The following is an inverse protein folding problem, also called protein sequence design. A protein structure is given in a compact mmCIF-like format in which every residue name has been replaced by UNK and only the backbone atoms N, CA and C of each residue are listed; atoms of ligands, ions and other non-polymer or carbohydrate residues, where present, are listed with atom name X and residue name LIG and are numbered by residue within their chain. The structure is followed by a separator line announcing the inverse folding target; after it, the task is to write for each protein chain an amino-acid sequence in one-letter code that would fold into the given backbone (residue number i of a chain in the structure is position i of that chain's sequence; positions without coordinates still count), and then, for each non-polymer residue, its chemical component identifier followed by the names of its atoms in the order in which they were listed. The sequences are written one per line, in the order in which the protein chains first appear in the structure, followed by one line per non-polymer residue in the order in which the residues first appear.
data_IF_367116015788
#
_entry.id   IF_367116015788
#
_cell.length_a   1.000
_cell.length_b   1.000
_cell.length_c   1.000
_cell.angle_alpha   90.00
_cell.angle_beta   90.00
_cell.angle_gamma   90.00
#
_symmetry.space_group_name_H-M   'P 1'
#
loop_
_entity.id
_entity.type
_entity.pdbx_description
1 polymer ?
#
# COMPACT_ATOMS: atom_id res chain seq x y z
N UNK A 1 -26.18 -17.16 -2.56
CA UNK A 1 -26.09 -16.80 -3.38
C UNK A 1 -24.87 -16.55 -4.51
N UNK A 2 -24.73 -17.64 -4.76
CA UNK A 2 -22.91 -17.70 -5.64
C UNK A 2 -23.05 -16.17 -6.39
N UNK A 3 -21.61 -15.44 -6.30
CA UNK A 3 -21.45 -14.73 -6.59
C UNK A 3 -20.75 -14.54 -8.55
N UNK A 4 -20.67 -16.08 -8.71
CA UNK A 4 -21.15 -16.41 -10.11
C UNK A 4 -21.66 -15.60 -11.01
N UNK A 5 -23.36 -15.61 -10.44
CA UNK A 5 -24.58 -15.46 -10.97
C UNK A 5 -24.63 -13.87 -10.67
N UNK A 6 -23.27 -13.13 -10.57
CA UNK A 6 -24.02 -11.33 -10.48
C UNK A 6 -22.37 -11.32 -11.24
N UNK A 7 -21.41 -11.88 -11.83
CA UNK A 7 -20.99 -11.08 -12.79
C UNK A 7 -21.20 -11.42 -14.25
N UNK A 8 -21.98 -13.11 -14.67
CA UNK A 8 -22.46 -13.13 -15.75
C UNK A 8 -23.56 -11.60 -15.97
N UNK A 9 -24.57 -11.68 -14.89
CA UNK A 9 -25.69 -10.44 -15.20
C UNK A 9 -25.36 -9.12 -16.10
N UNK A 10 -23.97 -8.91 -15.43
CA UNK A 10 -23.41 -7.60 -15.75
C UNK A 10 -22.61 -7.36 -17.00
N UNK A 11 -22.12 -8.85 -17.65
CA UNK A 11 -21.53 -8.91 -18.89
C UNK A 11 -22.62 -8.94 -19.79
N UNK A 12 -24.02 -9.27 -19.87
CA UNK A 12 -24.99 -8.96 -21.10
C UNK A 12 -24.99 -7.51 -21.37
N UNK A 13 -24.88 -6.55 -20.68
CA UNK A 13 -25.31 -5.01 -20.22
C UNK A 13 -24.21 -4.16 -21.28
N UNK A 14 -22.58 -4.79 -20.92
CA UNK A 14 -22.24 -3.81 -21.67
C UNK A 14 -22.03 -4.19 -23.30
N UNK A 15 -22.16 -5.48 -23.91
CA UNK A 15 -22.35 -5.80 -25.36
C UNK A 15 -23.41 -5.10 -26.08
N UNK A 16 -24.37 -4.65 -25.32
CA UNK A 16 -25.43 -3.90 -25.92
C UNK A 16 -24.86 -2.23 -26.44
N UNK A 17 -24.32 -1.34 -25.74
CA UNK A 17 -23.83 -0.22 -26.27
C UNK A 17 -22.77 0.01 -27.12
N UNK A 18 -22.32 -1.17 -27.30
CA UNK A 18 -21.01 -0.83 -28.86
C UNK A 18 -21.63 -1.13 -29.74
N UNK A 19 -22.86 -0.96 -29.97
CA UNK A 19 -23.20 -1.77 -31.83
C UNK A 19 -23.85 0.07 -32.23
N UNK A 20 -23.66 0.79 -31.88
CA UNK A 20 -24.74 2.00 -31.63
C UNK A 20 -23.46 3.28 -32.89
N UNK A 21 -22.50 3.38 -32.80
CA UNK A 21 -21.57 4.41 -33.13
C UNK A 21 -20.29 3.62 -34.36
N UNK A 22 -21.20 3.12 -35.51
CA UNK A 22 -20.24 3.27 -36.74
C UNK A 22 -21.36 3.33 -37.90
N UNK A 23 -20.80 4.77 -37.99
CA UNK A 23 -20.56 5.54 -39.54
C UNK A 23 -20.72 7.28 -39.02
N UNK A 24 -19.55 7.64 -39.42
CA UNK A 24 -19.09 8.67 -39.98
C UNK A 24 -17.40 9.25 -40.03
N UNK A 25 -17.02 9.79 -41.03
CA UNK A 25 -15.60 10.06 -41.51
C UNK A 25 -14.65 9.22 -41.63
N UNK A 26 -14.82 8.17 -42.69
CA UNK A 26 -13.36 8.14 -43.64
C UNK A 26 -12.99 9.75 -44.28
N UNK A 27 -11.94 9.58 -44.52
CA UNK A 27 -10.77 10.34 -44.64
C UNK A 27 -10.84 11.77 -45.24
N UNK A 28 -10.04 12.80 -44.71
CA UNK A 28 -8.52 12.74 -45.52
C UNK A 28 -7.40 12.93 -44.58
N UNK A 29 -6.38 12.35 -45.89
CA UNK A 29 -4.61 12.14 -45.05
C UNK A 29 -4.36 13.56 -45.13
N UNK A 30 -2.94 14.46 -44.43
CA UNK A 30 -2.20 14.90 -44.52
C UNK A 30 -0.70 14.52 -43.47
N UNK A 31 -0.01 14.09 -43.80
CA UNK A 31 1.20 14.53 -43.85
C UNK A 31 1.49 15.56 -43.34
N UNK A 32 2.31 15.70 -42.24
CA UNK A 32 3.25 16.27 -41.46
C UNK A 32 3.96 15.88 -40.72
N UNK A 33 5.90 15.71 -40.69
CA UNK A 33 6.35 15.19 -39.52
C UNK A 33 6.55 16.55 -39.32
N UNK A 34 6.54 17.07 -37.78
CA UNK A 34 7.07 17.53 -36.78
C UNK A 34 7.76 16.41 -35.30
N UNK A 35 8.38 16.08 -35.56
CA UNK A 35 9.42 15.67 -34.52
C UNK A 35 9.60 16.92 -33.38
N UNK A 36 8.42 16.51 -32.85
CA UNK A 36 8.05 17.08 -31.02
C UNK A 36 8.96 16.80 -30.51
N UNK A 37 10.25 17.41 -30.52
CA UNK A 37 10.98 16.68 -29.05
C UNK A 37 10.53 16.95 -27.91
N UNK A 38 9.45 16.10 -27.11
CA UNK A 38 9.01 16.59 -25.72
C UNK A 38 10.33 16.83 -25.08
N UNK A 39 10.60 18.09 -24.87
CA UNK A 39 11.56 18.52 -23.31
C UNK A 39 11.22 18.84 -22.50
N UNK A 40 11.03 17.39 -21.76
CA UNK A 40 10.08 16.66 -20.07
C UNK A 40 11.44 17.04 -19.46
N UNK A 41 11.82 18.44 -18.70
CA UNK A 41 12.38 18.69 -17.88
C UNK A 41 11.77 17.93 -16.58
N UNK A 42 11.44 16.81 -16.65
CA UNK A 42 10.65 16.19 -15.58
C UNK A 42 10.90 16.45 -14.01
N UNK A 43 10.76 17.33 -13.38
CA UNK A 43 11.38 17.49 -12.22
C UNK A 43 10.93 16.39 -11.22
N UNK A 44 11.58 15.37 -11.37
CA UNK A 44 11.40 14.29 -10.25
C UNK A 44 10.49 14.58 -9.04
N UNK A 45 9.37 13.90 -8.72
CA UNK A 45 8.97 14.07 -7.22
C UNK A 45 10.23 13.81 -6.24
N UNK A 46 10.03 14.51 -5.43
CA UNK A 46 10.91 14.42 -4.18
C UNK A 46 10.93 13.00 -3.32
N UNK A 47 10.04 12.42 -3.30
CA UNK A 47 9.85 11.09 -3.11
C UNK A 47 10.67 10.05 -4.23
N UNK A 48 10.34 10.67 -5.51
CA UNK A 48 11.21 9.77 -6.46
C UNK A 48 13.00 9.73 -6.14
N UNK A 49 13.37 10.79 -6.01
CA UNK A 49 14.73 11.04 -5.06
C UNK A 49 15.46 10.42 -3.59
N UNK A 50 14.15 10.21 -2.91
CA UNK A 50 14.26 9.60 -1.82
C UNK A 50 13.97 8.27 -1.36
N UNK A 51 13.83 7.29 -2.86
CA UNK A 51 13.61 6.48 -3.25
C UNK A 51 14.59 5.52 -4.21
N UNK A 52 14.96 4.46 -3.65
CA UNK A 52 15.93 3.23 -5.17
C UNK A 52 15.30 2.25 -5.83
N UNK A 53 15.92 2.34 -7.02
CA UNK A 53 14.92 1.76 -7.90
C UNK A 53 14.92 0.56 -7.54
N UNK A 54 13.76 -0.39 -7.43
CA UNK A 54 13.62 -1.64 -7.42
C UNK A 54 14.24 -3.09 -7.79
N UNK A 55 15.00 -2.73 -9.38
CA UNK A 55 15.77 -2.93 -9.87
C UNK A 55 17.29 -2.83 -9.69
N UNK A 56 17.58 -2.12 -8.93
CA UNK A 56 18.99 -1.90 -8.21
C UNK A 56 19.01 -2.84 -7.00
N UNK A 57 20.59 -3.39 -7.41
CA UNK A 57 20.65 -4.74 -5.76
C UNK A 57 20.57 -3.70 -4.40
N UNK A 58 19.68 -4.12 -3.48
CA UNK A 58 19.85 -4.02 -2.47
C UNK A 58 21.25 -3.58 -1.59
N UNK A 59 21.30 -2.42 -0.83
CA UNK A 59 22.37 -2.20 -0.04
C UNK A 59 21.88 -2.43 1.17
N UNK A 60 22.23 -3.57 1.92
CA UNK A 60 21.88 -3.51 3.45
C UNK A 60 21.80 -2.49 4.49
N UNK A 61 23.12 -1.50 3.90
CA UNK A 61 23.97 -0.47 5.26
C UNK A 61 22.79 0.74 5.04
N UNK A 62 22.76 1.09 3.89
CA UNK A 62 21.80 2.13 3.76
C UNK A 62 20.48 2.09 3.24
N UNK A 63 19.87 1.13 2.71
CA UNK A 63 18.73 0.67 2.43
C UNK A 63 17.70 0.59 3.30
N UNK A 64 16.36 1.09 3.08
CA UNK A 64 15.57 0.57 4.79
C UNK A 64 14.14 0.39 3.87
N UNK A 65 13.61 -1.05 4.32
CA UNK A 65 12.82 -1.73 3.97
C UNK A 65 11.31 -0.76 4.35
N UNK A 66 10.26 -0.31 3.54
CA UNK A 66 9.45 0.26 3.53
C UNK A 66 8.06 -0.51 2.61
N UNK A 67 7.22 -0.92 3.89
CA UNK A 67 5.70 -1.46 3.12
C UNK A 67 4.77 -0.42 3.16
N UNK A 68 4.60 0.13 2.37
CA UNK A 68 2.89 0.82 1.63
C UNK A 68 1.90 0.29 1.87
N UNK A 69 1.51 0.27 3.30
CA UNK A 69 -0.18 -0.53 3.56
C UNK A 69 -1.20 0.53 2.97
N UNK A 70 -1.42 -0.96 2.15
CA UNK A 70 -3.06 -0.60 1.82
C UNK A 70 -3.97 -1.25 2.24
N UNK A 71 -5.01 -0.32 2.80
CA UNK A 71 -5.89 -1.19 3.64
C UNK A 71 -6.39 -2.26 3.00
N UNK A 72 -7.19 -4.00 3.59
CA UNK A 72 -7.86 -4.39 3.32
C UNK A 72 -6.88 -5.30 1.84
N UNK A 73 -5.54 -4.87 1.89
CA UNK A 73 -4.94 -5.40 0.73
C UNK A 73 -3.88 -6.97 1.59
N UNK A 74 -3.85 -7.18 2.82
CA UNK A 74 -3.23 -8.03 3.38
C UNK A 74 -1.87 -7.86 4.14
N UNK A 75 -1.83 -6.20 4.68
CA UNK A 75 -0.85 -5.83 5.30
C UNK A 75 -1.29 -5.98 6.97
N UNK A 76 -2.03 -6.01 7.79
CA UNK A 76 -2.16 -7.20 8.75
C UNK A 76 -1.56 -8.40 8.87
N UNK A 77 -1.75 -9.41 7.74
CA UNK A 77 -1.02 -10.41 8.04
C UNK A 77 0.47 -10.28 7.48
N UNK A 78 0.81 -9.74 6.35
CA UNK A 78 2.20 -9.13 6.83
C UNK A 78 2.64 -8.99 7.84
N UNK A 79 2.07 -7.77 8.81
CA UNK A 79 2.67 -7.30 9.96
C UNK A 79 3.28 -8.55 10.91
N UNK A 80 2.41 -9.63 11.05
CA UNK A 80 2.09 -10.33 11.62
C UNK A 80 3.37 -11.89 11.30
N UNK A 81 3.36 -11.73 9.99
CA UNK A 81 4.37 -12.58 9.61
C UNK A 81 5.93 -12.23 9.57
N UNK A 82 5.80 -11.25 9.21
CA UNK A 82 7.30 -10.05 9.84
C UNK A 82 7.96 -10.40 11.25
N UNK A 83 6.61 -10.20 12.24
CA UNK A 83 6.73 -9.88 13.17
C UNK A 83 7.70 -11.62 13.97
N UNK A 84 6.91 -12.70 13.47
CA UNK A 84 6.95 -13.84 13.32
C UNK A 84 8.56 -14.57 13.13
N UNK A 85 8.78 -13.57 11.88
CA UNK A 85 10.51 -13.83 11.62
C UNK A 85 11.51 -13.59 12.56
N UNK A 86 11.15 -12.48 13.72
CA UNK A 86 11.87 -11.56 14.54
C UNK A 86 12.32 -10.74 13.86
N UNK A 87 11.76 -9.81 12.77
CA UNK A 87 11.94 -8.77 12.24
C UNK A 87 11.62 -7.73 13.33
N UNK A 88 12.12 -6.01 12.94
CA UNK A 88 11.47 -5.39 14.59
C UNK A 88 11.13 -4.50 13.42
N UNK A 89 9.92 -4.31 13.84
CA UNK A 89 8.97 -3.67 12.98
C UNK A 89 8.23 -1.84 13.43
N UNK A 90 8.63 -1.02 12.78
CA UNK A 90 7.83 0.20 12.78
C UNK A 90 6.46 0.52 12.44
N UNK A 91 5.80 0.36 13.12
CA UNK A 91 4.27 0.68 12.99
C UNK A 91 3.37 1.24 13.89
N UNK A 92 2.05 1.00 14.44
CA UNK A 92 1.11 1.86 15.17
C UNK A 92 1.20 1.15 16.31
N UNK A 93 1.66 -0.09 16.61
CA UNK A 93 2.08 -0.82 17.61
C UNK A 93 3.33 -0.43 18.88
N UNK A 94 4.33 0.25 17.56
CA UNK A 94 5.65 0.58 18.10
C UNK A 94 5.42 1.68 19.58
N UNK A 95 4.51 2.51 19.46
CA UNK A 95 4.27 3.16 20.64
C UNK A 95 3.50 3.12 22.02
N UNK A 96 3.03 2.08 21.54
CA UNK A 96 2.41 1.59 22.78
C UNK A 96 2.59 1.18 23.92
N UNK A 97 2.45 0.98 25.06
CA UNK A 97 3.01 0.60 26.37
C UNK A 97 3.53 1.83 27.19
N UNK A 98 3.14 3.27 26.78
CA UNK A 98 4.00 4.26 27.29
C UNK A 98 5.30 4.15 26.22
N UNK A 99 6.05 3.76 25.01
CA UNK A 99 6.84 4.12 24.19
C UNK A 99 6.42 5.40 23.62
N UNK A 100 5.58 5.94 23.52
CA UNK A 100 5.00 7.29 22.41
C UNK A 100 5.71 8.14 23.48
N UNK A 101 6.28 8.72 24.53
CA UNK A 101 6.99 9.66 25.25
C UNK A 101 8.60 9.40 25.31
N UNK A 102 9.13 8.04 24.92
CA UNK A 102 10.54 7.91 24.72
C UNK A 102 11.32 9.28 23.92
N UNK A 103 12.38 9.28 24.39
CA UNK A 103 13.23 10.46 24.25
C UNK A 103 14.55 9.77 23.26
N UNK A 104 14.48 8.75 23.20
CA UNK A 104 15.29 7.76 22.08
C UNK A 104 14.88 6.79 21.47
N UNK A 105 15.50 6.60 20.17
CA UNK A 105 15.25 5.60 19.79
C UNK A 105 15.38 4.03 20.46
N UNK A 106 14.55 3.61 20.60
CA UNK A 106 14.94 1.67 20.96
C UNK A 106 13.97 0.47 20.77
N UNK A 107 15.06 -0.42 20.58
CA UNK A 107 13.36 -1.88 20.45
C UNK A 107 13.22 -2.64 21.60
N UNK A 108 12.04 -2.71 21.91
CA UNK A 108 11.28 -3.52 22.80
C UNK A 108 10.20 -4.49 21.92
N UNK A 109 10.41 -5.56 22.69
CA UNK A 109 9.62 -6.82 22.83
C UNK A 109 7.80 -6.21 23.33
N UNK A 110 7.43 -6.99 22.25
CA UNK A 110 5.54 -6.60 22.99
C UNK A 110 5.01 -7.71 23.39
N UNK A 111 4.02 -7.78 24.07
CA UNK A 111 4.12 -9.29 25.50
C UNK A 111 3.37 -10.17 24.19
N UNK A 112 3.50 -10.14 22.63
CA UNK A 112 3.57 -11.07 21.74
C UNK A 112 4.43 -12.01 21.30
N UNK A 113 4.98 -11.48 21.77
CA UNK A 113 6.83 -12.00 21.28
C UNK A 113 7.58 -11.07 20.17
N UNK A 114 6.99 -10.42 19.82
CA UNK A 114 7.14 -9.46 18.69
C UNK A 114 7.95 -8.26 18.57
N UNK A 115 9.00 -7.92 17.64
CA UNK A 115 10.01 -6.60 18.28
C UNK A 115 9.51 -5.32 17.73
N UNK A 116 9.52 -4.73 18.55
CA UNK A 116 9.18 -3.24 17.80
C UNK A 116 10.26 -2.01 17.70
N UNK A 117 10.86 -0.94 17.25
CA UNK A 117 11.53 -0.01 17.77
C UNK A 117 9.96 1.33 17.72
N UNK A 118 10.65 1.94 18.98
CA UNK A 118 9.07 2.97 19.48
C UNK A 118 9.11 3.98 18.47
N UNK A 119 8.73 3.50 17.22
CA UNK A 119 8.57 4.84 16.25
C UNK A 119 7.38 4.59 15.34
N UNK A 120 6.15 4.89 15.64
CA UNK A 120 5.00 4.80 14.79
C UNK A 120 5.11 5.97 13.29
N UNK A 121 5.26 4.41 12.16
CA UNK A 121 5.33 5.11 11.10
C UNK A 121 4.17 5.42 10.16
N UNK A 122 2.88 4.62 10.97
CA UNK A 122 1.67 4.92 10.36
C UNK A 122 0.50 6.17 10.15
N UNK A 123 0.93 6.85 11.31
CA UNK A 123 0.03 8.28 11.18
C UNK A 123 1.59 9.35 10.80
N UNK A 124 0.47 10.52 10.53
CA UNK A 124 1.31 11.78 10.13
C UNK A 124 2.46 12.13 11.43
N UNK A 125 1.97 12.27 12.26
CA UNK A 125 2.54 13.22 13.51
C UNK A 125 3.61 11.98 14.12
N UNK A 126 3.43 10.61 13.76
CA UNK A 126 4.27 9.42 14.10
C UNK A 126 5.12 9.48 13.11
N UNK A 127 5.46 9.85 11.89
CA UNK A 127 6.26 9.85 11.07
C UNK A 127 7.31 11.36 11.55
N UNK A 128 6.37 12.34 11.94
CA UNK A 128 7.17 13.67 12.12
C UNK A 128 8.06 13.37 13.58
N UNK A 129 7.32 12.36 14.72
CA UNK A 129 8.70 12.18 15.57
C UNK A 129 9.59 11.32 15.15
N UNK A 130 9.21 10.20 14.15
CA UNK A 130 10.05 9.28 13.61
C UNK A 130 11.69 10.10 12.98
N UNK A 131 11.50 11.16 12.21
CA UNK A 131 12.03 11.96 11.76
C UNK A 131 12.91 12.71 12.92
N UNK A 132 12.27 12.98 13.84
CA UNK A 132 12.95 13.96 15.03
C UNK A 132 14.04 13.11 16.01
N UNK A 133 13.48 11.60 16.17
CA UNK A 133 14.39 10.57 16.57
C UNK A 133 15.61 9.74 15.45
N UNK A 134 15.15 10.42 14.21
CA UNK A 134 16.55 9.89 13.41
C UNK A 134 16.32 7.93 13.25
N UNK A 135 14.71 7.91 12.71
CA UNK A 135 14.51 6.14 12.46
C UNK A 135 15.15 6.13 11.11
N UNK A 136 15.09 6.90 10.28
CA UNK A 136 15.36 6.87 8.91
C UNK A 136 17.21 6.25 9.01
N UNK A 137 17.99 6.77 9.64
CA UNK A 137 19.04 6.85 9.50
C UNK A 137 19.71 5.71 10.37
N UNK A 138 19.31 5.24 11.59
CA UNK A 138 19.20 4.52 12.94
C UNK A 138 19.53 3.27 12.48
N UNK A 139 18.99 2.30 11.67
CA UNK A 139 19.35 0.98 11.17
C UNK A 139 18.21 -0.26 12.08
N UNK A 140 17.03 0.68 12.93
CA UNK A 140 16.69 -0.14 14.19
C UNK A 140 15.56 -0.82 13.33
N UNK A 141 14.75 -0.05 12.62
CA UNK A 141 13.72 -0.77 11.84
C UNK A 141 14.21 -1.99 10.36
N UNK A 142 13.99 -2.87 11.01
CA UNK A 142 14.03 -3.67 9.73
C UNK A 142 12.70 -3.69 8.38
N UNK A 143 11.47 -3.28 9.05
CA UNK A 143 10.51 -2.92 8.08
C UNK A 143 9.98 -1.47 8.94
N UNK A 144 9.37 -0.56 7.72
CA UNK A 144 8.37 0.92 8.54
C UNK A 144 7.08 0.13 7.00
N UNK A 145 6.21 0.26 8.41
CA UNK A 145 4.41 0.25 7.52
C UNK A 145 4.34 1.50 7.84
N UNK A 146 3.57 2.36 6.75
CA UNK A 146 2.71 3.86 6.41
C UNK A 146 2.14 3.71 5.10
N UNK A 147 1.06 4.34 5.17
CA UNK A 147 -0.08 4.63 4.31
C UNK A 147 0.38 5.96 4.04
N UNK A 148 1.25 6.44 4.19
CA UNK A 148 1.77 7.66 3.86
C UNK A 148 3.20 7.64 2.89
N UNK A 149 2.95 7.33 1.66
CA UNK A 149 4.38 7.12 1.15
C UNK A 149 5.02 7.97 1.09
N UNK A 150 4.59 9.63 0.70
CA UNK A 150 5.27 10.54 0.33
C UNK A 150 5.82 10.85 1.32
N UNK A 151 4.76 11.33 2.93
CA UNK A 151 5.69 11.75 3.75
C UNK A 151 6.80 11.04 4.32
N UNK A 152 6.94 9.71 4.38
CA UNK A 152 7.52 9.10 5.23
C UNK A 152 9.22 9.05 4.56
N UNK A 153 8.86 9.37 2.58
CA UNK A 153 10.00 9.40 1.75
C UNK A 153 10.77 10.63 2.30
N UNK A 154 10.25 11.68 2.11
CA UNK A 154 10.80 13.17 2.22
C UNK A 154 11.11 13.30 3.70
N UNK A 155 10.59 12.81 4.67
CA UNK A 155 10.88 13.19 6.17
C UNK A 155 12.29 12.04 7.16
N UNK A 156 12.02 10.54 6.44
CA UNK A 156 13.01 10.09 6.67
C UNK A 156 14.12 9.77 6.17
N UNK A 157 13.92 10.16 4.31
CA UNK A 157 15.26 9.87 3.54
C UNK A 157 15.27 11.43 2.45
N UNK A 158 15.73 12.34 2.95
CA UNK A 158 15.33 13.70 2.87
C UNK A 158 16.33 13.73 1.00
N UNK A 159 16.42 14.61 0.58
CA UNK A 159 17.39 15.18 -0.55
C UNK A 159 19.24 15.23 -0.42
N UNK A 160 19.91 14.23 -0.94
CA UNK A 160 21.09 14.15 -0.43
C UNK A 160 21.19 12.85 1.11
N UNK A 161 20.08 12.38 1.49
CA UNK A 161 21.02 11.66 2.36
C UNK A 161 21.05 10.37 1.67
N UNK A 162 22.15 9.43 2.07
CA UNK A 162 23.16 8.36 1.85
C UNK A 162 21.87 7.29 1.86
N UNK A 163 21.29 7.35 2.99
CA UNK A 163 19.86 6.37 3.64
C UNK A 163 18.82 6.58 2.22
N UNK A 164 18.22 5.30 1.66
CA UNK A 164 17.24 5.19 0.62
C UNK A 164 15.89 4.35 1.02
N UNK A 165 14.46 5.07 1.10
CA UNK A 165 13.70 3.90 1.04
C UNK A 165 13.60 2.67 -0.27
N UNK A 166 12.82 1.53 0.08
CA UNK A 166 13.02 0.24 -0.82
C UNK A 166 11.13 0.08 -0.43
N UNK A 167 10.40 0.80 -1.12
CA UNK A 167 9.38 0.37 -1.31
C UNK A 167 9.00 -0.75 -2.05
N UNK A 168 7.65 -1.55 -0.79
CA UNK A 168 7.14 -2.66 -1.70
C UNK A 168 5.71 -3.07 -0.72
N UNK A 169 4.49 -3.27 -1.52
CA UNK A 169 3.59 -3.45 -1.48
C UNK A 169 2.94 -4.57 -2.03
N UNK A 170 1.64 -5.18 -1.06
CA UNK A 170 0.11 -5.78 -1.35
C UNK A 170 -0.95 -4.79 -1.96
N UNK A 171 -1.26 -5.60 -3.11
CA UNK A 171 -2.28 -4.76 -4.17
C UNK A 171 -3.23 -5.77 -4.24
N UNK A 172 -4.41 -5.47 -4.14
CA UNK A 172 -5.79 -6.44 -4.12
C UNK A 172 -5.99 -5.54 -5.37
N UNK A 173 -7.03 -6.61 -6.44
CA UNK A 173 -8.19 -5.77 -6.92
C UNK A 173 -9.07 -4.91 -6.61
N UNK A 174 -8.79 -3.72 -7.04
CA UNK A 174 -9.77 -2.62 -6.56
C UNK A 174 -11.43 -2.42 -6.07
N UNK A 175 -11.81 -3.53 -7.12
CA UNK A 175 -13.35 -3.71 -6.41
C UNK A 175 -13.73 -4.05 -5.73
N UNK A 176 -12.69 -5.38 -5.51
CA UNK A 176 -12.52 -6.39 -4.33
C UNK A 176 -12.45 -5.56 -2.78
N UNK A 177 -11.03 -4.54 -3.11
CA UNK A 177 -10.65 -4.07 -1.74
C UNK A 177 -12.28 -3.29 -0.96
N UNK A 178 -12.67 -2.63 -2.52
CA UNK A 178 -13.76 -1.60 -2.02
C UNK A 178 -14.65 -2.38 -1.57
N UNK A 179 -15.24 -3.15 -1.90
CA UNK A 179 -16.39 -3.83 -1.53
C UNK A 179 -15.56 -4.41 0.04
N UNK A 180 -14.64 -5.45 -0.04
CA UNK A 180 -13.81 -5.74 1.74
C UNK A 180 -13.91 -4.28 2.57
N UNK A 181 -13.48 -3.36 2.23
CA UNK A 181 -13.25 -1.99 2.87
C UNK A 181 -15.05 -1.69 3.81
N UNK A 182 -15.86 -1.55 2.95
CA UNK A 182 -17.44 -1.67 3.04
C UNK A 182 -17.81 -2.82 4.39
N UNK A 183 -17.35 -3.48 4.33
CA UNK A 183 -17.85 -4.66 4.80
C UNK A 183 -17.34 -4.56 6.63
N UNK A 184 -15.73 -4.41 6.46
CA UNK A 184 -15.25 -4.19 7.75
C UNK A 184 -15.36 -2.84 8.30
N UNK A 185 -15.54 -1.69 7.49
CA UNK A 185 -16.61 -0.57 8.46
C UNK A 185 -17.81 -0.67 9.03
N UNK A 186 -18.66 -1.62 8.66
CA UNK A 186 -19.55 -2.01 9.35
C UNK A 186 -19.35 -2.41 10.86
N UNK A 187 -18.31 -3.56 11.38
CA UNK A 187 -17.65 -4.55 12.18
C UNK A 187 -17.06 -4.39 13.28
N UNK A 188 -15.65 -3.00 12.67
CA UNK A 188 -14.50 -2.68 13.19
C UNK A 188 -14.95 -1.69 14.13
N UNK A 189 -15.82 -1.95 15.24
CA UNK A 189 -15.96 -1.39 16.58
C UNK A 189 -14.62 -0.70 17.33
N UNK A 190 -13.96 -1.68 17.23
CA UNK A 190 -12.38 -0.96 18.20
C UNK A 190 -11.91 -0.02 17.34
N UNK A 191 -11.73 0.26 15.73
CA UNK A 191 -11.36 1.41 15.43
C UNK A 191 -11.78 2.73 15.76
N UNK A 192 -11.61 3.99 15.39
CA UNK A 192 -12.32 5.00 15.32
C UNK A 192 -12.84 5.53 14.51
N UNK A 193 -13.90 6.58 15.27
CA UNK A 193 -15.31 6.97 14.06
C UNK A 193 -15.27 7.42 12.43
N UNK A 194 -14.06 7.21 11.79
CA UNK A 194 -13.30 7.56 11.14
C UNK A 194 -13.43 6.04 10.17
N UNK A 195 -13.12 4.79 10.40
CA UNK A 195 -12.88 3.62 10.12
C UNK A 195 -14.60 3.05 10.19
N UNK A 196 -15.09 3.13 11.85
CA UNK A 196 -15.94 2.58 12.10
C UNK A 196 -17.34 2.96 11.86
N UNK A 197 -17.98 2.70 10.62
CA UNK A 197 -19.66 3.42 10.55
C UNK A 197 -20.68 2.18 10.65
N UNK A 198 -21.42 2.67 11.63
CA UNK A 198 -22.22 2.38 12.47
C UNK A 198 -23.32 2.28 11.54
N UNK A 199 -23.80 3.77 10.96
CA UNK A 199 -25.10 3.52 9.86
C UNK A 199 -24.99 2.24 8.53
N UNK A 200 -23.57 2.38 8.37
CA UNK A 200 -23.47 0.94 7.51
C UNK A 200 -24.16 0.12 7.25
N UNK A 201 -24.48 -0.49 9.39
CA UNK A 201 -24.82 -1.60 8.98
C UNK A 201 -25.86 -2.58 8.53
N UNK A 202 -27.31 -1.67 8.53
CA UNK A 202 -28.33 -1.90 7.93
C UNK A 202 -28.31 -1.27 6.34
N UNK A 203 -27.53 -0.57 5.35
CA UNK A 203 -27.27 -0.37 4.39
C UNK A 203 -26.85 -1.69 3.40
N UNK A 204 -26.95 -2.23 1.92
CA UNK A 204 -26.72 -3.00 1.72
C UNK A 204 -25.53 -2.22 0.81
N UNK A 205 -24.45 -3.34 -0.28
CA UNK A 205 -23.75 -2.51 -1.02
C UNK A 205 -23.86 -1.92 -1.93
N UNK A 206 -25.22 -1.91 -2.55
CA UNK A 206 -25.82 -1.45 -3.63
C UNK A 206 -26.21 0.49 -3.32
N UNK A 207 -27.00 0.10 -2.05
CA UNK A 207 -27.44 1.40 -1.44
C UNK A 207 -25.75 2.37 -1.17
N UNK A 208 -25.00 1.44 -0.58
CA UNK A 208 -23.98 2.42 0.13
C UNK A 208 -23.24 3.20 -1.83
N UNK A 209 -22.89 1.96 -2.33
CA UNK A 209 -22.98 2.87 -3.79
C UNK A 209 -23.32 3.85 -4.57
N UNK A 210 -24.71 4.12 -4.44
CA UNK A 210 -25.67 4.70 -4.89
C UNK A 210 -25.68 6.31 -4.36
N UNK A 211 -25.32 5.64 -2.90
CA UNK A 211 -25.27 7.16 -2.19
C UNK A 211 -23.25 8.06 -2.61
N UNK A 212 -22.90 7.49 -3.13
CA UNK A 212 -21.57 8.40 -3.81
C UNK A 212 -20.33 7.29 -2.41
N UNK A 213 -20.93 6.26 -2.04
CA UNK A 213 -20.43 5.36 -1.31
C UNK A 213 -19.07 4.83 -1.71
N UNK A 214 -17.86 4.89 -1.31
CA UNK A 214 -16.88 3.64 -2.26
C UNK A 214 -15.27 4.62 -2.13
N UNK A 215 -14.30 3.67 -2.65
CA UNK A 215 -12.89 4.71 -2.38
C UNK A 215 -12.83 5.19 -4.00
N UNK A 216 -12.71 6.24 -4.09
CA UNK A 216 -12.21 7.11 -5.26
C UNK A 216 -10.66 7.32 -5.66
N UNK A 217 -10.11 6.50 -6.23
CA UNK A 217 -9.02 6.11 -6.91
C UNK A 217 -8.15 6.46 -5.78
N UNK A 218 -8.09 5.83 -4.86
CA UNK A 218 -7.55 6.85 -3.59
C UNK A 218 -5.78 5.96 -3.49
N UNK A 219 -5.47 4.88 -4.12
CA UNK A 219 -4.04 4.49 -4.15
C UNK A 219 -3.85 5.37 -5.30
N UNK A 220 -4.28 6.13 -6.49
CA UNK A 220 -3.69 7.00 -7.16
C UNK A 220 -3.19 8.43 -6.58
N UNK A 221 -4.46 8.75 -6.18
CA UNK A 221 -4.21 9.96 -5.31
C UNK A 221 -3.16 9.77 -4.17
N UNK A 222 -3.35 8.83 -3.52
CA UNK A 222 -1.41 8.65 -2.80
C UNK A 222 -0.33 8.46 -3.25
N UNK A 223 -0.04 7.84 -4.30
CA UNK A 223 1.18 7.70 -5.30
C UNK A 223 1.37 9.28 -5.54
N UNK A 224 0.40 9.74 -6.16
CA UNK A 224 0.79 11.12 -6.55
C UNK A 224 0.84 12.38 -5.69
N UNK A 225 0.29 12.22 -4.81
CA UNK A 225 0.15 13.08 -3.61
C UNK A 225 -0.86 13.62 -3.35
N UNK A 226 -2.13 13.64 -4.55
CA UNK A 226 -3.27 14.92 -4.54
C UNK A 226 -3.69 13.91 -3.21
N UNK A 227 -3.97 14.60 -2.12
CA UNK A 227 -4.84 14.09 -1.34
C UNK A 227 -6.04 15.12 -0.88
N UNK A 228 -7.10 14.53 -0.66
CA UNK A 228 -8.36 15.64 -0.42
C UNK A 228 -9.28 15.91 -1.34
N UNK A 229 -9.27 14.83 -2.32
CA UNK A 229 -10.61 15.14 -2.79
C UNK A 229 -9.99 15.81 -4.77
N UNK A 230 -8.81 16.12 -4.40
CA UNK A 230 -8.56 16.49 -6.00
C UNK A 230 -8.58 15.91 -7.20
N UNK A 231 -8.64 16.42 -8.28
CA UNK A 231 -9.13 16.32 -9.34
C UNK A 231 -7.83 15.17 -10.04
N UNK A 232 -8.01 13.80 -10.23
CA UNK A 232 -7.06 12.74 -11.17
C UNK A 232 -6.95 13.14 -12.61
N UNK A 233 -6.15 13.27 -13.19
CA UNK A 233 -5.68 12.79 -14.64
C UNK A 233 -5.28 11.80 -15.23
N UNK A 234 -5.21 11.66 -16.72
CA UNK A 234 -4.48 10.61 -16.96
C UNK A 234 -3.16 10.53 -16.88
N UNK A 235 -2.27 11.79 -16.62
CA UNK A 235 -0.97 11.89 -16.66
C UNK A 235 -0.73 11.39 -14.70
N UNK A 236 -1.64 11.55 -13.96
CA UNK A 236 -1.64 11.30 -12.49
C UNK A 236 -1.69 9.55 -12.18
N UNK A 237 -2.53 8.96 -13.38
CA UNK A 237 -1.99 7.87 -13.38
C UNK A 237 -0.94 7.04 -14.20
N UNK A 238 -0.61 8.21 -14.55
CA UNK A 238 0.89 7.67 -15.96
C UNK A 238 2.39 7.34 -14.21
N UNK A 239 2.07 8.55 -14.27
CA UNK A 239 3.01 9.03 -12.75
C UNK A 239 2.63 7.88 -11.88
N UNK A 240 1.55 7.41 -11.33
CA UNK A 240 1.40 6.15 -10.23
C UNK A 240 2.07 4.97 -10.90
N UNK A 241 1.51 4.93 -12.28
CA UNK A 241 2.07 3.71 -12.81
C UNK A 241 3.30 3.86 -12.80
N UNK A 242 4.45 4.46 -12.88
CA UNK A 242 5.99 4.90 -13.43
C UNK A 242 6.29 4.76 -11.90
N UNK A 243 5.85 5.16 -11.23
CA UNK A 243 6.23 4.83 -9.28
C UNK A 243 6.44 3.55 -9.10
N UNK A 244 5.10 2.59 -9.67
CA UNK A 244 4.93 1.25 -8.74
C UNK A 244 5.90 0.91 -9.64
N UNK A 245 6.24 1.04 -10.85
CA UNK A 245 7.00 -0.01 -11.78
C UNK A 245 8.55 0.58 -11.67
N UNK A 246 8.72 1.24 -11.27
CA UNK A 246 10.45 1.63 -10.37
C UNK A 246 10.69 1.58 -9.59
N UNK A 247 9.53 2.05 -8.57
CA UNK A 247 10.15 2.26 -7.36
C UNK A 247 9.83 0.93 -5.98
N UNK A 248 8.54 0.04 -6.15
CA UNK A 248 8.04 -0.92 -5.76
C UNK A 248 8.45 -2.23 -6.04
N UNK A 249 8.44 -2.60 -5.18
CA UNK A 249 8.48 -4.68 -5.69
C UNK A 249 6.56 -4.74 -5.17
N UNK A 250 6.05 -5.19 -5.92
CA UNK A 250 4.92 -5.04 -5.73
C UNK A 250 4.41 -6.75 -6.16
N UNK A 251 3.52 -6.73 -4.90
CA UNK A 251 2.92 -8.21 -4.28
C UNK A 251 0.97 -8.13 -4.80
N UNK A 252 0.84 -9.78 -5.30
CA UNK A 252 -0.56 -9.47 -5.27
C UNK A 252 -1.78 -10.23 -4.11
N UNK A 253 -2.52 -9.46 -3.26
CA UNK A 253 -2.72 -10.29 -2.29
C UNK A 253 -3.74 -11.58 -2.79
N UNK A 254 -4.06 -11.79 -3.70
CA UNK A 254 -4.67 -13.17 -4.56
C UNK A 254 -3.18 -14.39 -4.98
N UNK A 255 -2.39 -13.53 -4.99
CA UNK A 255 -1.09 -14.55 -4.73
C UNK A 255 -0.05 -14.18 -3.70
N UNK A 256 -0.86 -13.88 -2.51
CA UNK A 256 -0.10 -13.99 -1.23
C UNK A 256 0.88 -14.84 -1.32
N UNK A 257 1.23 -15.98 -1.47
CA UNK A 257 2.33 -16.79 -0.72
C UNK A 257 3.66 -16.69 -1.52
N UNK A 258 3.18 -16.62 -3.11
CA UNK A 258 4.21 -16.28 -3.68
C UNK A 258 4.70 -14.48 -3.50
N UNK A 259 3.87 -13.55 -3.38
CA UNK A 259 4.10 -12.48 -3.30
C UNK A 259 5.06 -12.32 -2.03
N UNK A 260 4.98 -13.07 -0.63
CA UNK A 260 5.57 -13.43 0.42
C UNK A 260 7.40 -13.76 0.07
N UNK A 261 7.48 -15.02 -0.42
CA UNK A 261 8.14 -15.26 -0.99
C UNK A 261 9.18 -14.67 -1.74
N UNK A 262 8.65 -13.64 -2.65
CA UNK A 262 9.44 -12.63 -3.67
C UNK A 262 9.66 -11.21 -2.42
N UNK A 263 9.09 -11.07 -1.74
CA UNK A 263 9.58 -10.18 -0.87
C UNK A 263 10.89 -10.59 -0.18
N UNK A 264 10.48 -11.82 0.46
CA UNK A 264 11.36 -12.78 1.19
C UNK A 264 13.10 -12.64 1.05
N UNK A 265 12.85 -13.15 -0.46
CA UNK A 265 13.98 -13.50 -1.48
C UNK A 265 14.41 -11.81 -1.59
N UNK A 266 13.76 -10.87 -1.84
CA UNK A 266 13.93 -9.66 -2.40
C UNK A 266 15.08 -8.74 -1.21
N UNK A 267 14.40 -9.16 0.05
CA UNK A 267 15.05 -8.43 1.17
C UNK A 267 16.04 -9.18 2.35
N UNK A 268 16.48 -10.54 1.52
CA UNK A 268 16.98 -11.09 2.37
C UNK A 268 16.43 -11.78 3.79
N UNK A 269 15.27 -11.90 3.92
CA UNK A 269 14.25 -12.16 5.19
C UNK A 269 14.69 -13.89 5.27
N UNK A 270 15.04 -14.42 4.47
CA UNK A 270 14.93 -16.25 4.43
C UNK A 270 15.70 -16.35 5.55
N UNK A 271 15.46 -17.09 6.72
CA UNK A 271 16.14 -17.42 8.07
C UNK A 271 15.76 -18.97 8.20
N UNK A 272 16.31 -19.58 7.61
CA UNK A 272 17.30 -20.81 8.28
C UNK A 272 15.37 -22.10 8.48
N UNK A 273 14.49 -21.68 7.70
CA UNK A 273 13.52 -22.88 8.20
C UNK A 273 12.62 -21.92 9.17
N UNK A 274 12.91 -21.25 9.91
CA UNK A 274 11.95 -20.10 10.60
C UNK A 274 10.61 -19.79 9.47
N UNK A 275 10.68 -19.09 8.73
CA UNK A 275 10.20 -18.82 7.18
C UNK A 275 8.96 -20.11 7.14
N UNK A 276 9.37 -21.25 6.96
CA UNK A 276 8.31 -21.80 6.90
C UNK A 276 6.90 -22.26 7.93
N UNK A 277 7.79 -22.24 9.62
CA UNK A 277 6.80 -21.62 10.54
C UNK A 277 5.85 -21.12 10.56
N UNK A 278 6.64 -19.53 10.27
CA UNK A 278 5.79 -18.49 10.23
C UNK A 278 5.02 -19.00 8.64
N UNK A 279 5.18 -19.23 8.03
CA UNK A 279 4.06 -19.26 6.66
C UNK A 279 3.19 -20.28 7.14
N UNK A 280 3.22 -21.51 7.71
CA UNK A 280 2.37 -22.33 8.04
C UNK A 280 1.16 -22.20 9.19
N UNK A 281 1.48 -20.67 10.23
CA UNK A 281 0.61 -20.34 10.70
C UNK A 281 0.23 -18.75 10.71
N UNK A 282 0.13 -18.49 9.19
CA UNK A 282 -0.67 -17.14 8.24
C UNK A 282 -1.37 -18.52 7.36
N UNK A 283 -1.36 -19.33 7.14
CA UNK A 283 -2.48 -20.17 6.18
C UNK A 283 -3.43 -21.26 7.00
N UNK A 284 -3.36 -21.40 8.38
CA UNK A 284 -4.96 -21.65 9.10
C UNK A 284 -6.21 -21.94 8.34
N UNK A 285 -6.17 -22.84 7.43
CA UNK A 285 -7.56 -22.91 6.88
C UNK A 285 -8.82 -22.36 7.69
N UNK A 286 -9.95 -21.76 7.34
CA UNK A 286 -10.66 -20.99 8.21
C UNK A 286 -10.01 -19.52 8.26
N UNK A 287 -10.37 -18.53 7.86
CA UNK A 287 -11.20 -17.28 7.79
C UNK A 287 -10.93 -16.90 9.62
N UNK A 288 -9.67 -16.61 9.88
CA UNK A 288 -9.67 -15.24 11.42
C UNK A 288 -10.46 -14.68 11.67
N UNK A 289 -11.49 -13.99 9.84
CA UNK A 289 -12.47 -13.08 10.30
C UNK A 289 -14.52 -13.89 10.05
N UNK A 290 -14.24 -14.80 9.63
CA UNK A 290 -15.38 -15.54 9.50
C UNK A 290 -16.42 -14.36 8.40
N UNK A 291 -15.76 -13.54 7.84
CA UNK A 291 -16.61 -12.86 6.45
C UNK A 291 -16.75 -13.15 5.42
N UNK A 292 -17.95 -14.26 4.75
CA UNK A 292 -18.05 -14.87 3.32
C UNK A 292 -17.24 -14.12 2.27
#
# INVERSE_FOLDING_TARGET
MSIHHIVLKYRLHILFSVLGFTLLFLNHSNNNNNNVAISSSDKLLPTQTALRNVKEPIDTETDRAIFWHIPKSGGTTLKWYYGCLGLVIANEVSVSNGHDTDESLQVWEHANGFKYVNADTTGLNGIDRAKSLGLGESGLADVMFTMFPHQISELLFPSGSKYKGRFFTMIRHPIERSASMFYYRRVAKHENENVYLPHLKNIDLATYLKRGGGDRNFMVSLLVNKLGGQVLTVEDLNTAKDMLRTKFLVGLTSKFEESVERFDHYFGYDRNGISTECKESLYPGKNRYGIP
#
